data_IF_376151439737
#
_entry.id   IF_376151439737
#
_cell.length_a   1.000
_cell.length_b   1.000
_cell.length_c   1.000
_cell.angle_alpha   90.00
_cell.angle_beta   90.00
_cell.angle_gamma   90.00
#
_symmetry.space_group_name_H-M   'P 1'
#
loop_
_entity.id
_entity.type
_entity.pdbx_description
1 polymer ?
#
# COMPACT_ATOMS: atom_id res chain seq x y z
N UNK A 1 -12.66 -7.07 -19.16
CA UNK A 1 -11.26 -7.29 -18.03
C UNK A 1 -10.52 -6.12 -17.69
N UNK A 2 -11.41 -6.09 -16.25
CA UNK A 2 -10.95 -5.19 -15.24
C UNK A 2 -9.50 -5.01 -14.72
N UNK A 3 -9.03 -3.58 -14.04
CA UNK A 3 -7.70 -3.91 -13.55
C UNK A 3 -7.63 -4.96 -12.56
N UNK A 4 -8.28 -5.60 -11.66
CA UNK A 4 -8.22 -6.44 -11.00
C UNK A 4 -7.67 -7.50 -11.84
N UNK A 5 -7.82 -7.87 -12.65
CA UNK A 5 -7.66 -9.75 -13.48
C UNK A 5 -6.45 -9.19 -14.11
N UNK A 6 -5.78 -7.77 -14.00
CA UNK A 6 -4.36 -7.45 -14.79
C UNK A 6 -3.73 -7.96 -13.34
N UNK A 7 -4.00 -7.60 -12.23
CA UNK A 7 -2.73 -7.90 -11.29
C UNK A 7 -2.39 -9.11 -10.42
N UNK A 8 -1.65 -9.34 -9.89
CA UNK A 8 -0.73 -10.55 -8.84
C UNK A 8 -1.35 -10.33 -7.99
N UNK A 9 -1.39 -11.55 -6.69
CA UNK A 9 -2.47 -11.08 -5.34
C UNK A 9 -1.73 -10.47 -4.58
N UNK A 10 -0.07 -10.00 -4.58
CA UNK A 10 0.27 -9.12 -4.09
C UNK A 10 0.17 -7.99 -4.25
N UNK A 11 0.43 -7.50 -5.73
CA UNK A 11 -0.48 -6.55 -6.16
C UNK A 11 -1.78 -5.81 -5.98
N UNK A 12 -2.81 -6.99 -6.36
CA UNK A 12 -3.91 -6.70 -5.62
C UNK A 12 -3.95 -6.40 -3.97
N UNK A 13 -3.43 -6.36 -3.42
CA UNK A 13 -3.28 -5.93 -1.91
C UNK A 13 -2.58 -4.70 -1.44
N UNK A 14 -1.37 -4.48 -2.11
CA UNK A 14 -1.33 -3.20 -2.09
C UNK A 14 -1.84 -2.53 -3.01
N UNK A 15 -2.91 -2.28 -3.83
CA UNK A 15 -4.10 -1.60 -4.43
C UNK A 15 -4.79 -1.67 -3.64
N UNK A 16 -5.49 -2.00 -2.70
CA UNK A 16 -6.51 -2.14 -1.98
C UNK A 16 -6.04 -1.60 -0.71
N UNK A 17 -5.06 -1.46 -0.41
CA UNK A 17 -4.51 -1.21 0.47
C UNK A 17 -4.06 0.70 0.47
N UNK A 18 -4.14 0.84 -0.80
CA UNK A 18 -3.47 2.52 -1.25
C UNK A 18 -5.22 2.93 -1.81
N UNK A 19 -6.42 1.83 -1.72
CA UNK A 19 -7.65 2.68 -1.68
C UNK A 19 -8.53 2.84 -0.52
N UNK A 20 -7.57 2.02 0.47
CA UNK A 20 -8.07 2.65 2.27
C UNK A 20 -7.19 3.64 2.86
N UNK A 21 -6.46 3.82 1.51
CA UNK A 21 -5.38 5.14 2.26
C UNK A 21 -4.45 4.46 3.24
N UNK A 22 -4.05 3.37 3.28
CA UNK A 22 -3.60 2.92 4.43
C UNK A 22 -2.03 2.62 4.44
N UNK A 23 -1.43 2.89 5.20
CA UNK A 23 0.08 2.83 5.62
C UNK A 23 1.09 1.84 5.02
N UNK A 24 1.88 2.09 4.75
CA UNK A 24 2.93 1.02 3.99
C UNK A 24 3.38 -0.03 4.82
N UNK A 25 3.61 0.13 6.21
CA UNK A 25 3.87 -0.58 7.35
C UNK A 25 3.13 -1.72 7.68
N UNK A 26 1.83 -1.72 6.78
CA UNK A 26 0.57 -2.79 6.81
C UNK A 26 0.44 -3.50 5.95
N UNK A 27 0.71 -3.47 4.55
CA UNK A 27 0.30 -3.91 3.40
C UNK A 27 0.99 -5.79 3.51
N UNK A 28 1.91 -5.62 4.17
CA UNK A 28 2.83 -7.36 4.32
C UNK A 28 2.11 -8.14 5.45
N UNK A 29 1.62 -6.91 6.85
CA UNK A 29 0.58 -7.71 8.00
C UNK A 29 -0.49 -8.01 7.00
N UNK A 30 -1.30 -7.26 6.11
CA UNK A 30 -2.83 -7.44 5.20
C UNK A 30 -2.30 -8.95 4.42
N UNK A 31 -1.47 -8.75 3.99
CA UNK A 31 -1.16 -10.09 2.86
C UNK A 31 -0.81 -11.03 3.49
N UNK A 32 -0.41 -11.36 4.36
CA UNK A 32 -0.47 -12.88 5.17
C UNK A 32 -1.64 -13.03 5.89
N UNK A 33 -2.91 -12.21 5.91
CA UNK A 33 -4.03 -12.14 6.54
C UNK A 33 -3.99 -11.24 7.34
N UNK A 34 -5.50 -11.26 7.92
CA UNK A 34 -6.32 -10.26 9.04
C UNK A 34 -6.94 -10.77 9.81
N UNK A 35 -7.73 -10.21 11.04
CA UNK A 35 -8.88 -10.46 11.81
C UNK A 35 -9.23 -9.10 12.14
N UNK A 36 -10.71 -9.76 12.23
CA UNK A 36 -11.65 -8.55 12.94
C UNK A 36 -11.63 -8.71 14.40
N UNK A 37 -11.71 -7.64 15.44
CA UNK A 37 -11.64 -7.20 16.49
C UNK A 37 -12.40 -6.78 17.18
N UNK A 38 -13.73 -6.63 17.45
CA UNK A 38 -14.78 -5.32 18.04
C UNK A 38 -14.60 -4.19 16.63
N UNK A 39 -14.88 -4.33 15.41
CA UNK A 39 -14.51 -3.63 14.64
C UNK A 39 -13.09 -3.59 14.26
N UNK A 40 -11.86 -3.65 14.65
CA UNK A 40 -10.61 -3.33 14.01
C UNK A 40 -10.39 -4.52 13.60
N UNK A 41 -9.51 -3.93 12.23
CA UNK A 41 -9.29 -4.81 11.87
C UNK A 41 -7.34 -5.10 12.12
N UNK A 42 -6.77 -6.50 12.79
CA UNK A 42 -5.70 -6.42 13.08
C UNK A 42 -4.92 -7.47 12.07
N UNK A 43 -3.69 -6.78 11.32
CA UNK A 43 -2.82 -7.36 10.83
C UNK A 43 -2.15 -8.25 11.01
N UNK A 44 -1.62 -9.32 10.16
CA UNK A 44 -0.29 -10.01 11.27
C UNK A 44 1.03 -9.07 11.52
N UNK A 45 1.18 -9.78 12.50
CA UNK A 45 2.81 -8.94 13.59
C UNK A 45 3.83 -9.97 13.52
N UNK A 46 3.63 -11.00 13.05
CA UNK A 46 5.00 -11.83 13.05
C UNK A 46 5.60 -11.28 12.20
N UNK A 47 6.74 -10.50 12.55
CA UNK A 47 8.08 -9.72 12.14
C UNK A 47 9.06 -10.90 11.13
N UNK A 48 8.85 -12.58 11.60
CA UNK A 48 9.49 -13.56 11.23
C UNK A 48 8.86 -13.90 9.89
N UNK A 49 7.98 -13.59 9.53
CA UNK A 49 7.14 -14.43 8.20
C UNK A 49 7.25 -12.73 7.36
N UNK A 50 7.26 -11.61 8.13
CA UNK A 50 6.97 -10.66 7.21
C UNK A 50 8.42 -10.17 6.65
N UNK A 51 9.01 -10.17 7.57
CA UNK A 51 11.13 -9.69 6.92
C UNK A 51 11.47 -10.58 5.49
N UNK A 52 11.50 -11.29 5.86
CA UNK A 52 11.67 -12.19 3.78
C UNK A 52 10.37 -11.46 3.03
N UNK A 53 9.89 -10.79 3.21
CA UNK A 53 8.63 -10.63 1.87
C UNK A 53 9.21 -9.05 1.51
N UNK A 54 9.62 -7.98 2.37
CA UNK A 54 9.86 -7.31 2.35
C UNK A 54 10.70 -6.61 0.83
N UNK A 55 11.61 -7.11 0.21
CA UNK A 55 12.20 -7.13 -1.05
C UNK A 55 11.63 -7.22 -2.39
N UNK A 56 10.27 -8.24 -1.71
CA UNK A 56 9.55 -8.50 -3.40
C UNK A 56 8.71 -7.70 -3.04
N UNK A 57 8.18 -7.07 -1.50
CA UNK A 57 7.05 -5.92 -1.37
C UNK A 57 7.23 -4.99 -1.61
N UNK A 58 9.13 -4.10 -1.51
CA UNK A 58 9.38 -3.55 -2.07
C UNK A 58 9.39 -3.21 -3.70
N UNK A 59 9.71 -4.10 -4.72
CA UNK A 59 9.59 -4.05 -5.97
C UNK A 59 8.38 -4.10 -6.59
N UNK A 60 7.57 -4.24 -5.88
CA UNK A 60 6.12 -4.94 -6.01
C UNK A 60 5.43 -3.19 -6.31
N UNK A 61 5.57 -2.77 -4.93
CA UNK A 61 5.10 -1.11 -4.82
C UNK A 61 6.01 0.20 -5.29
N UNK A 62 7.65 -0.61 -5.84
CA UNK A 62 8.14 0.36 -6.84
C UNK A 62 7.58 0.17 -8.23
N UNK A 63 7.07 -0.51 -8.68
CA UNK A 63 6.59 -1.13 -10.36
C UNK A 63 5.29 -0.63 -10.04
N UNK A 64 4.59 -0.62 -9.13
CA UNK A 64 3.01 0.09 -9.11
C UNK A 64 3.06 1.53 -9.32
N UNK A 65 4.21 2.41 -8.47
CA UNK A 65 4.42 4.06 -9.15
C UNK A 65 4.68 4.12 -10.19
N UNK A 66 5.58 3.07 -10.64
CA UNK A 66 6.11 3.53 -12.55
C UNK A 66 5.02 3.23 -12.97
N UNK A 67 4.11 2.28 -13.39
CA UNK A 67 2.98 2.46 -13.58
C UNK A 67 1.95 3.28 -13.36
N UNK A 68 2.10 4.50 -12.66
CA UNK A 68 0.75 5.44 -12.32
C UNK A 68 -0.46 5.24 -11.22
N UNK A 69 -0.03 3.70 -11.12
CA UNK A 69 -1.37 3.40 -9.84
C UNK A 69 -1.41 3.77 -8.76
N UNK A 70 -0.52 4.32 -8.11
CA UNK A 70 -0.08 4.12 -6.26
C UNK A 70 0.78 5.32 -6.50
N UNK A 71 0.58 6.04 -5.17
CA UNK A 71 1.86 7.09 -4.83
C UNK A 71 1.70 6.60 -3.44
N UNK A 72 2.86 7.21 -2.75
CA UNK A 72 3.28 7.50 -1.15
C UNK A 72 3.38 8.94 -0.89
N UNK A 73 2.91 9.04 -0.12
CA UNK A 73 2.75 10.16 1.34
C UNK A 73 3.36 10.39 2.47
N UNK A 74 4.40 11.21 2.53
CA UNK A 74 5.00 11.39 3.59
C UNK A 74 4.17 11.93 5.12
N UNK A 75 3.75 11.01 5.92
CA UNK A 75 3.44 11.93 6.76
C UNK A 75 3.51 11.46 8.34
N UNK A 76 3.13 12.33 9.29
CA UNK A 76 3.95 11.83 10.46
C UNK A 76 2.57 11.76 11.41
N UNK A 77 0.87 11.95 10.73
CA UNK A 77 -0.31 11.72 11.09
C UNK A 77 -1.16 11.61 10.04
N UNK A 78 -1.50 10.30 10.01
CA UNK A 78 -2.98 9.96 8.89
C UNK A 78 -3.69 11.14 8.23
N UNK A 79 -4.04 11.74 9.53
CA UNK A 79 -5.01 12.94 9.39
C UNK A 79 -4.08 14.77 8.71
N UNK A 80 -3.25 14.18 8.27
CA UNK A 80 -1.95 15.10 7.76
C UNK A 80 -1.92 15.05 6.32
N UNK A 81 -2.29 13.39 5.71
CA UNK A 81 -1.93 12.94 4.27
C UNK A 81 -2.62 13.55 3.29
N UNK A 82 -3.86 14.20 3.53
CA UNK A 82 -5.02 14.64 2.16
C UNK A 82 -4.15 16.27 2.01
N UNK A 83 -2.81 16.37 2.81
CA UNK A 83 -2.28 17.75 2.34
C UNK A 83 -0.88 17.78 2.37
N UNK A 84 -0.25 16.45 2.67
CA UNK A 84 0.72 16.17 2.21
C UNK A 84 1.23 16.20 0.93
N UNK A 85 2.56 16.52 0.44
CA UNK A 85 2.88 16.35 -1.12
C UNK A 85 3.27 15.31 -0.92
N UNK A 86 3.25 14.47 -2.35
CA UNK A 86 3.44 13.27 -2.87
C UNK A 86 5.19 13.09 -2.72
N UNK A 87 5.58 11.72 -2.48
CA UNK A 87 6.81 11.98 -2.26
C UNK A 87 7.57 11.31 -3.44
N UNK A 88 8.96 12.12 -3.82
CA UNK A 88 9.70 12.74 -4.56
C UNK A 88 10.04 10.82 -4.85
N UNK A 89 10.77 10.39 -6.34
CA UNK A 89 11.36 8.92 -6.70
C UNK A 89 12.59 9.06 -5.33
N UNK A 90 13.22 9.64 -5.15
CA UNK A 90 14.02 9.53 -4.03
C UNK A 90 14.32 9.12 -2.99
N UNK A 91 13.19 9.77 -1.93
CA UNK A 91 11.86 9.60 -0.97
C UNK A 91 11.59 8.43 -1.08
N UNK A 92 10.90 7.87 -2.19
CA UNK A 92 10.58 6.23 -2.64
C UNK A 92 10.77 5.43 -2.78
N UNK A 93 12.56 5.56 -3.09
CA UNK A 93 13.52 4.98 -2.83
C UNK A 93 14.30 4.55 -1.68
N UNK A 94 14.59 5.74 -0.83
CA UNK A 94 15.06 5.55 0.39
C UNK A 94 13.81 4.78 1.53
N UNK A 95 12.53 4.64 1.46
CA UNK A 95 11.22 4.33 2.11
C UNK A 95 11.52 2.88 1.48
N UNK A 96 11.54 2.64 0.33
CA UNK A 96 10.88 1.24 -0.20
C UNK A 96 12.25 0.60 0.31
N UNK A 97 13.23 1.07 0.60
CA UNK A 97 14.99 0.23 0.90
C UNK A 97 15.25 0.31 2.10
N UNK A 98 14.66 0.79 2.94
CA UNK A 98 14.84 0.93 4.60
C UNK A 98 13.72 -0.02 4.96
N UNK A 99 14.26 -1.67 5.69
CA UNK A 99 13.31 -1.90 6.60
C UNK A 99 12.79 -1.84 7.35
N UNK A 100 12.87 -0.94 8.58
CA UNK A 100 12.15 -0.19 9.25
C UNK A 100 10.65 0.57 8.89
N UNK A 101 10.43 1.25 7.27
CA UNK A 101 9.34 1.37 6.98
C UNK A 101 8.49 0.33 6.68
N UNK A 102 8.67 -0.97 6.89
CA UNK A 102 8.00 -1.79 6.57
C UNK A 102 7.36 -2.16 7.70
N UNK A 103 8.20 -2.34 8.81
CA UNK A 103 7.75 -3.26 10.40
C UNK A 103 7.23 -2.34 10.85
N UNK A 104 5.63 -2.89 11.46
CA UNK A 104 5.00 -2.10 13.06
C UNK A 104 6.46 -1.26 13.40
N UNK A 105 6.34 0.10 14.25
CA UNK A 105 5.53 0.13 15.15
C UNK A 105 4.45 1.67 15.05
N UNK A 106 3.83 1.90 16.16
CA UNK A 106 2.68 2.13 15.98
C UNK A 106 3.74 4.25 15.72
N UNK A 107 4.07 4.56 14.43
CA UNK A 107 4.99 5.96 14.04
C UNK A 107 4.21 6.13 13.07
N UNK A 108 5.46 7.70 12.74
CA UNK A 108 5.16 8.23 10.92
C UNK A 108 5.52 7.52 9.72
N UNK A 109 5.06 7.35 8.81
CA UNK A 109 5.68 6.72 8.17
C UNK A 109 4.86 6.94 6.55
N UNK A 110 5.13 6.26 5.56
CA UNK A 110 4.24 6.79 4.10
C UNK A 110 3.48 6.44 4.36
N UNK A 111 1.84 6.76 3.88
CA UNK A 111 0.29 6.23 3.03
C UNK A 111 0.69 6.00 1.88
N UNK A 112 -0.03 5.03 1.87
CA UNK A 112 -0.36 4.78 0.32
C UNK A 112 -1.52 5.07 -0.50
N UNK A 113 -1.77 6.03 -1.33
CA UNK A 113 -2.85 6.57 -1.85
C UNK A 113 -3.29 5.85 -3.51
N UNK A 114 -4.15 6.01 -4.08
CA UNK A 114 -4.45 5.97 -5.52
C UNK A 114 -3.84 7.47 -6.09
N UNK A 115 -3.34 7.23 -6.88
CA UNK A 115 -1.96 8.35 -8.18
C UNK A 115 -3.13 9.66 -8.72
N UNK A 116 -3.82 8.60 -9.36
CA UNK A 116 -4.85 9.32 -10.09
C UNK A 116 -6.46 8.83 -10.29
N UNK A 117 -7.05 9.88 -10.69
CA UNK A 117 -8.45 9.69 -11.04
C UNK A 117 -9.28 8.80 -12.32
N UNK A 118 -7.49 8.59 -13.24
CA UNK A 118 -7.83 7.44 -14.21
C UNK A 118 -8.01 5.81 -13.37
N UNK A 119 -6.83 5.82 -12.70
CA UNK A 119 -6.82 4.35 -11.65
C UNK A 119 -8.38 4.34 -11.10
N UNK A 120 -8.73 5.37 -10.21
CA UNK A 120 -10.44 4.66 -9.87
C UNK A 120 -11.49 4.54 -10.91
N UNK A 121 -11.42 5.04 -11.85
CA UNK A 121 -12.12 5.08 -13.22
C UNK A 121 -12.28 3.64 -13.56
N UNK A 122 -10.58 2.66 -13.75
CA UNK A 122 -10.16 1.38 -13.83
C UNK A 122 -11.35 0.69 -13.23
N UNK A 123 -11.31 0.80 -12.08
CA UNK A 123 -11.53 -0.03 -10.55
C UNK A 123 -13.17 0.35 -10.79
N UNK A 124 -13.93 1.23 -10.83
CA UNK A 124 -15.49 1.54 -10.93
C UNK A 124 -15.56 0.89 -12.00
N UNK A 125 -15.44 0.57 -13.02
CA UNK A 125 -15.95 -0.19 -14.51
C UNK A 125 -15.24 -1.79 -14.82
N UNK A 126 -14.37 -2.08 -13.43
CA UNK A 126 -14.46 -3.70 -12.96
C UNK A 126 -15.47 -4.04 -12.21
N UNK A 127 -16.18 -3.27 -11.83
CA UNK A 127 -17.57 -3.46 -10.64
C UNK A 127 -19.16 -3.31 -11.36
N UNK A 128 -18.98 -3.22 -13.03
CA UNK A 128 -20.01 -3.46 -13.71
C UNK A 128 -19.87 -4.76 -14.32
N UNK A 129 -21.03 -5.81 -14.02
CA UNK A 129 -21.05 -6.96 -14.26
C UNK A 129 -21.36 -6.88 -16.16
N UNK A 130 -21.05 -7.52 -16.63
CA UNK A 130 -21.35 -7.61 -18.22
C UNK A 130 -22.93 -9.47 -17.84
#
# INVERSE_FOLDING_TARGET
>A
MGIWDELSREESVVLVNALEEAWLNQVIGDYLGHREENGIWRFSGDLAAITPLIPGFAAIVRSMIERDLIDLVPTDRYEDQPRAPRMTDAEVDAALGDPATWLPPVGPGPVMVIATGHVIRRIERSKDPI
#
